data_IF_991785136489
#
_entry.id   IF_991785136489
#
_cell.length_a   1.000
_cell.length_b   1.000
_cell.length_c   1.000
_cell.angle_alpha   90.00
_cell.angle_beta   90.00
_cell.angle_gamma   90.00
#
_symmetry.space_group_name_H-M   'P 1'
#
loop_
_entity.id
_entity.type
_entity.pdbx_description
1 polymer ?
#
# COMPACT_ATOMS: atom_id res chain seq x y z
N UNK A 1 38.01 31.00 -38.97
CA UNK A 1 36.62 31.02 -39.37
C UNK A 1 35.39 30.87 -38.74
N UNK A 2 34.93 31.93 -37.31
CA UNK A 2 33.44 31.75 -37.07
C UNK A 2 32.90 30.45 -36.26
N UNK A 3 32.86 30.61 -34.90
CA UNK A 3 32.04 31.25 -34.27
C UNK A 3 30.33 30.52 -34.19
N UNK A 4 30.21 30.32 -33.49
CA UNK A 4 28.56 30.55 -32.65
C UNK A 4 28.64 29.56 -31.08
N UNK A 5 29.23 30.63 -30.41
CA UNK A 5 28.58 30.08 -28.83
C UNK A 5 26.86 30.36 -28.59
N UNK A 6 26.78 29.72 -28.21
CA UNK A 6 25.16 29.72 -27.73
C UNK A 6 25.07 29.28 -26.28
N UNK A 7 25.11 29.86 -25.22
CA UNK A 7 24.94 29.29 -24.05
C UNK A 7 23.48 29.90 -23.64
N UNK A 8 22.99 28.43 -23.08
CA UNK A 8 21.74 28.49 -22.62
C UNK A 8 21.94 28.70 -20.74
N UNK A 9 21.90 29.42 -20.62
CA UNK A 9 21.88 29.60 -18.85
C UNK A 9 20.69 29.05 -18.41
N UNK A 10 21.06 28.00 -17.47
CA UNK A 10 20.21 27.00 -16.65
C UNK A 10 20.29 27.80 -15.52
N UNK A 11 18.63 28.49 -15.13
CA UNK A 11 18.27 28.72 -14.45
C UNK A 11 17.54 28.16 -13.55
N UNK A 12 18.49 27.69 -12.14
CA UNK A 12 18.74 27.53 -11.43
C UNK A 12 17.36 27.77 -10.22
N UNK A 13 16.39 27.36 -10.51
CA UNK A 13 14.64 27.38 -10.24
C UNK A 13 15.10 26.61 -8.52
N UNK A 14 15.42 26.54 -7.86
CA UNK A 14 14.83 26.19 -6.09
C UNK A 14 13.60 25.99 -6.03
N UNK A 15 13.04 24.63 -6.28
CA UNK A 15 11.71 24.27 -6.35
C UNK A 15 12.09 23.49 -4.61
N UNK A 16 11.04 23.83 -3.74
CA UNK A 16 11.37 22.97 -2.97
C UNK A 16 10.26 20.86 -3.19
N UNK A 17 10.96 20.70 -3.74
CA UNK A 17 10.11 19.05 -3.94
C UNK A 17 9.79 18.60 -2.60
N UNK A 18 8.40 18.97 -1.71
CA UNK A 18 7.65 18.47 -0.77
C UNK A 18 7.13 17.04 -1.75
N UNK A 19 8.15 16.16 -1.73
CA UNK A 19 7.69 14.86 -2.07
C UNK A 19 6.11 14.46 -1.22
N UNK A 20 4.92 14.75 -1.93
CA UNK A 20 3.38 14.61 -1.52
C UNK A 20 4.06 13.12 -1.85
N UNK A 21 3.92 12.50 -0.66
CA UNK A 21 3.70 10.98 -0.56
C UNK A 21 2.13 10.70 -0.96
N UNK A 22 1.38 11.21 -2.09
CA UNK A 22 0.02 10.44 -2.71
C UNK A 22 0.28 8.76 -2.42
N UNK A 23 0.06 8.88 -1.35
CA UNK A 23 -1.00 6.84 -0.88
C UNK A 23 -2.09 7.32 -1.65
N UNK A 24 -2.27 6.66 -3.36
CA UNK A 24 -3.47 6.75 -3.72
C UNK A 24 -4.08 5.76 -3.31
N UNK A 25 -4.88 5.44 -2.24
CA UNK A 25 -5.71 4.49 -2.46
C UNK A 25 -6.75 4.45 -3.61
N UNK A 26 -6.08 2.96 -3.78
CA UNK A 26 -6.88 2.71 -5.18
C UNK A 26 -7.95 2.69 -5.58
N UNK A 27 -9.05 4.14 -5.35
CA UNK A 27 -10.50 3.68 -5.82
C UNK A 27 -10.36 2.96 -6.77
N UNK A 28 -11.16 1.13 -6.01
CA UNK A 28 -12.00 0.73 -6.73
C UNK A 28 -13.20 1.04 -6.97
N UNK A 29 -13.86 1.41 -8.81
CA UNK A 29 -14.96 1.88 -8.80
C UNK A 29 -15.68 1.41 -8.37
N UNK A 30 -16.63 1.53 -7.41
CA UNK A 30 -17.85 0.65 -6.96
C UNK A 30 -19.04 0.95 -7.30
N UNK A 31 -19.38 -0.14 -8.02
CA UNK A 31 -20.74 -0.12 -8.08
C UNK A 31 -21.68 -0.77 -7.14
N UNK A 32 -22.60 0.90 -7.56
CA UNK A 32 -23.66 1.17 -6.09
C UNK A 32 -24.40 -0.03 -6.01
N UNK A 33 -24.10 -1.47 -6.46
CA UNK A 33 -25.30 -2.37 -6.07
C UNK A 33 -24.39 -3.47 -5.16
N UNK A 34 -23.66 -3.66 -4.67
CA UNK A 34 -22.68 -4.52 -4.13
C UNK A 34 -22.94 -3.88 -2.50
N UNK A 35 -23.44 -4.12 -1.48
CA UNK A 35 -23.34 -3.82 -0.19
C UNK A 35 -21.81 -4.68 -0.03
N UNK A 36 -20.77 -4.80 -0.26
CA UNK A 36 -20.15 -5.34 0.04
C UNK A 36 -19.24 -4.94 1.19
N UNK A 37 -19.81 -6.60 2.61
CA UNK A 37 -19.31 -5.97 3.81
C UNK A 37 -18.02 -5.97 3.41
N UNK A 38 -17.53 -4.67 4.60
CA UNK A 38 -15.89 -4.34 4.36
C UNK A 38 -15.37 -4.59 5.20
N UNK A 39 -14.75 -6.42 5.29
CA UNK A 39 -14.84 -7.17 5.65
C UNK A 39 -13.67 -6.41 6.96
N UNK A 40 -13.76 -6.66 7.75
CA UNK A 40 -12.94 -6.12 9.13
C UNK A 40 -11.25 -6.86 8.77
N UNK A 41 -10.14 -5.90 8.60
CA UNK A 41 -9.14 -6.50 8.80
C UNK A 41 -8.49 -7.41 10.36
N UNK A 42 -8.61 -8.70 10.00
CA UNK A 42 -8.11 -9.75 11.04
C UNK A 42 -6.53 -9.19 11.41
N UNK A 43 -6.82 -8.56 12.48
CA UNK A 43 -5.50 -8.28 13.39
C UNK A 43 -4.82 -9.71 14.15
N UNK A 44 -3.34 -9.88 13.81
CA UNK A 44 -2.80 -10.87 14.27
C UNK A 44 -1.76 -10.24 14.89
N UNK A 45 -0.97 -11.23 15.91
CA UNK A 45 0.45 -10.95 16.63
C UNK A 45 1.55 -11.53 15.31
N UNK A 46 2.11 -10.59 14.93
CA UNK A 46 3.29 -11.09 14.16
C UNK A 46 4.19 -11.22 14.83
N UNK A 47 5.72 -12.41 14.35
CA UNK A 47 6.67 -13.29 14.90
C UNK A 47 7.63 -12.52 13.84
N UNK A 48 8.97 -12.50 14.33
CA UNK A 48 9.71 -12.79 13.31
C UNK A 48 10.01 -13.32 12.53
N UNK A 49 9.98 -14.57 12.65
CA UNK A 49 9.63 -16.08 11.81
C UNK A 49 8.82 -15.52 10.65
N UNK A 50 7.73 -15.32 11.30
CA UNK A 50 6.05 -15.03 10.06
C UNK A 50 6.86 -13.82 8.86
N UNK A 51 7.83 -12.51 9.46
CA UNK A 51 8.17 -11.66 8.64
C UNK A 51 9.30 -12.30 7.85
N UNK A 52 10.31 -12.61 8.15
CA UNK A 52 11.05 -13.60 7.63
C UNK A 52 10.51 -14.81 6.43
N UNK A 53 9.33 -15.79 6.87
CA UNK A 53 8.31 -16.42 6.29
C UNK A 53 8.21 -15.58 5.02
N UNK A 54 7.16 -14.17 5.10
CA UNK A 54 6.66 -13.71 4.12
C UNK A 54 7.81 -13.21 3.39
N UNK A 55 8.83 -12.46 3.46
CA UNK A 55 10.08 -12.05 2.62
C UNK A 55 10.33 -13.25 1.46
N UNK A 56 10.81 -14.38 1.76
CA UNK A 56 11.11 -15.90 1.51
C UNK A 56 10.00 -16.00 0.64
N UNK A 57 8.61 -15.96 1.09
CA UNK A 57 7.76 -16.50 0.01
C UNK A 57 6.86 -15.45 -1.21
N UNK A 58 6.78 -14.15 -0.32
CA UNK A 58 6.45 -12.94 -1.59
C UNK A 58 7.04 -13.18 -3.11
N UNK A 59 7.95 -13.44 -2.94
CA UNK A 59 7.83 -13.22 -5.49
C UNK A 59 7.86 -14.31 -5.87
N UNK A 60 7.96 -15.42 -5.48
CA UNK A 60 7.03 -16.83 -5.95
C UNK A 60 5.62 -16.70 -6.03
N UNK A 61 4.96 -16.03 -4.85
CA UNK A 61 3.61 -15.79 -4.90
C UNK A 61 3.37 -14.92 -5.81
N UNK A 62 3.88 -13.75 -5.97
CA UNK A 62 3.71 -12.66 -6.27
C UNK A 62 3.48 -12.44 -8.30
N UNK A 63 4.72 -13.51 -8.61
CA UNK A 63 5.12 -13.81 -10.17
C UNK A 63 3.71 -15.21 -10.83
N UNK A 64 2.85 -15.77 -9.67
CA UNK A 64 1.84 -16.41 -9.59
C UNK A 64 0.48 -15.87 -10.33
N UNK A 65 0.39 -14.36 -9.69
CA UNK A 65 -0.70 -13.65 -9.94
C UNK A 65 -0.13 -12.61 -11.38
N UNK A 66 1.00 -12.22 -11.04
CA UNK A 66 1.43 -11.33 -12.48
C UNK A 66 0.90 -11.78 -13.62
N UNK A 67 1.25 -13.29 -13.84
CA UNK A 67 0.92 -14.48 -15.00
C UNK A 67 -0.31 -14.45 -14.71
N UNK A 68 -1.39 -14.13 -14.32
CA UNK A 68 -2.65 -14.42 -14.23
C UNK A 68 -3.35 -12.87 -14.85
N UNK A 69 -4.56 -13.48 -15.58
CA UNK A 69 -5.22 -12.42 -16.59
C UNK A 69 -6.20 -11.79 -15.53
N UNK A 70 -6.23 -10.39 -14.61
CA UNK A 70 -6.75 -9.92 -13.77
C UNK A 70 -8.68 -10.09 -14.04
N UNK A 71 -8.61 -9.76 -15.20
CA UNK A 71 -9.95 -9.85 -15.97
C UNK A 71 -11.07 -11.66 -15.68
N UNK A 72 -10.10 -12.58 -14.69
CA UNK A 72 -10.78 -13.73 -14.39
C UNK A 72 -10.70 -13.69 -12.73
N UNK A 73 -11.97 -14.42 -12.37
CA UNK A 73 -12.14 -14.37 -10.66
C UNK A 73 -11.08 -15.65 -10.50
N UNK A 74 -10.49 -15.14 -9.57
CA UNK A 74 -9.20 -15.90 -8.62
C UNK A 74 -9.28 -18.02 -10.02
N UNK A 75 -8.28 -17.66 -10.35
CA UNK A 75 -8.18 -19.20 -11.77
C UNK A 75 -7.66 -20.29 -9.76
N UNK A 76 -8.63 -21.15 -9.31
CA UNK A 76 -8.19 -21.99 -8.39
C UNK A 76 -6.78 -22.96 -8.49
N UNK A 77 -6.26 -23.15 -9.60
CA UNK A 77 -4.94 -23.42 -9.94
C UNK A 77 -3.91 -22.19 -9.94
N UNK A 78 -3.83 -21.32 -9.44
CA UNK A 78 -3.34 -20.27 -9.21
C UNK A 78 -3.28 -20.06 -7.73
N UNK A 79 -4.37 -20.48 -7.14
CA UNK A 79 -4.36 -20.32 -5.45
C UNK A 79 -4.04 -21.54 -4.90
N UNK A 80 -3.93 -23.03 -5.58
CA UNK A 80 -3.20 -24.33 -4.83
C UNK A 80 -2.05 -23.92 -5.25
N UNK A 81 -0.88 -23.27 -6.10
CA UNK A 81 -0.19 -22.83 -6.32
C UNK A 81 0.31 -22.25 -5.22
N UNK A 82 -0.14 -21.19 -5.01
CA UNK A 82 0.26 -19.96 -3.87
C UNK A 82 0.32 -21.13 -3.03
N UNK A 83 -0.85 -21.67 -2.56
CA UNK A 83 -0.98 -22.10 -1.38
C UNK A 83 0.06 -23.48 -1.22
N UNK A 84 0.59 -23.78 -1.79
CA UNK A 84 1.94 -24.84 -2.13
C UNK A 84 3.20 -23.90 -1.44
N UNK A 85 3.27 -22.72 -2.21
CA UNK A 85 4.21 -21.80 -1.97
C UNK A 85 4.35 -21.22 -0.60
N UNK A 86 3.28 -21.40 0.17
CA UNK A 86 2.98 -20.63 1.38
C UNK A 86 3.45 -21.41 2.45
N UNK A 87 2.83 -22.80 2.17
CA UNK A 87 2.80 -23.94 3.24
C UNK A 87 5.04 -24.58 3.00
N UNK A 88 5.34 -24.14 1.84
CA UNK A 88 6.75 -24.54 1.54
C UNK A 88 7.51 -23.45 2.21
N UNK A 89 6.87 -22.54 2.91
CA UNK A 89 7.53 -21.31 3.25
C UNK A 89 7.28 -20.93 4.76
N UNK A 90 6.68 -21.90 5.21
CA UNK A 90 6.27 -22.65 6.63
C UNK A 90 5.00 -21.59 7.00
N UNK A 91 3.96 -21.59 6.42
CA UNK A 91 2.56 -20.71 6.34
C UNK A 91 1.82 -22.42 6.60
N UNK A 92 0.98 -22.10 7.91
CA UNK A 92 -0.10 -23.68 7.18
C UNK A 92 -0.81 -23.20 6.50
N UNK A 93 -1.46 -22.13 5.51
CA UNK A 93 -2.16 -21.95 4.65
C UNK A 93 -2.14 -20.80 3.80
N UNK A 94 -2.54 -20.22 2.61
CA UNK A 94 -2.64 -19.03 1.89
C UNK A 94 -3.03 -18.41 2.52
N UNK A 95 -3.99 -18.23 3.60
CA UNK A 95 -4.87 -17.59 4.41
C UNK A 95 -4.39 -16.81 5.63
N UNK A 96 -2.94 -17.79 6.07
CA UNK A 96 -2.49 -17.30 7.09
C UNK A 96 -0.91 -16.58 6.38
N UNK A 97 -0.58 -16.79 5.31
CA UNK A 97 -0.01 -15.72 4.32
C UNK A 97 -0.38 -14.53 4.29
N UNK A 98 -1.88 -14.07 4.25
CA UNK A 98 -2.56 -13.08 3.53
C UNK A 98 -2.63 -12.35 5.05
N UNK A 99 -2.79 -12.75 5.82
CA UNK A 99 -3.45 -12.30 7.42
C UNK A 99 -1.50 -11.90 7.75
N UNK A 100 -0.73 -12.32 7.14
CA UNK A 100 0.65 -11.95 7.55
C UNK A 100 1.31 -10.93 6.79
N UNK A 101 0.71 -10.52 5.43
CA UNK A 101 0.71 -9.90 4.40
C UNK A 101 0.04 -8.34 4.58
N UNK A 102 -1.72 -8.97 5.51
CA UNK A 102 -2.03 -7.60 5.11
C UNK A 102 -1.87 -6.93 6.50
N UNK A 103 -1.39 -7.21 8.00
CA UNK A 103 -0.75 -6.85 9.25
C UNK A 103 -0.11 -6.31 8.76
N UNK A 104 1.45 -6.70 8.03
CA UNK A 104 2.72 -5.51 7.43
C UNK A 104 2.10 -4.54 6.63
N UNK A 105 1.48 -5.07 5.97
CA UNK A 105 0.69 -3.89 4.92
C UNK A 105 0.34 -2.83 5.63
N UNK A 106 -0.84 -2.53 6.70
CA UNK A 106 -1.45 -1.63 7.41
C UNK A 106 -0.42 -0.97 8.61
N UNK A 107 0.76 -1.99 8.98
CA UNK A 107 1.41 -0.83 9.58
C UNK A 107 2.10 -0.52 8.67
N UNK A 108 3.03 -0.93 7.81
CA UNK A 108 3.83 -0.29 6.68
C UNK A 108 3.78 1.24 6.44
N UNK A 109 2.15 1.26 5.48
CA UNK A 109 1.79 2.71 5.22
C UNK A 109 1.59 3.06 6.25
N UNK A 110 1.41 3.36 7.49
CA UNK A 110 1.57 4.15 8.43
C UNK A 110 2.83 4.40 9.12
N UNK A 111 4.24 4.25 8.27
CA UNK A 111 5.13 4.44 8.94
C UNK A 111 5.79 5.81 7.59
N UNK A 112 6.12 6.88 8.21
CA UNK A 112 7.00 7.87 7.09
C UNK A 112 8.44 7.24 6.96
N UNK A 113 8.91 6.98 5.81
CA UNK A 113 9.66 6.36 5.19
C UNK A 113 10.98 6.82 6.05
N UNK A 114 11.23 8.45 6.04
CA UNK A 114 12.14 9.67 6.45
C UNK A 114 12.22 9.50 7.99
N UNK A 115 11.46 9.63 8.84
CA UNK A 115 11.82 10.03 10.05
C UNK A 115 11.15 9.01 10.43
N UNK A 116 11.08 7.51 10.18
CA UNK A 116 10.43 6.17 10.70
C UNK A 116 9.23 5.88 11.71
N UNK A 117 8.05 7.24 11.59
CA UNK A 117 7.59 7.48 12.76
C UNK A 117 6.51 6.88 12.12
N UNK A 118 5.66 6.06 12.92
CA UNK A 118 3.91 5.53 13.08
C UNK A 118 3.51 6.40 13.28
N UNK A 119 1.78 6.40 12.14
CA UNK A 119 0.83 7.02 12.31
C UNK A 119 -0.33 5.66 12.52
N UNK A 120 -0.88 6.16 13.59
CA UNK A 120 -2.09 4.88 13.72
C UNK A 120 -3.53 4.99 11.97
N UNK A 121 -3.78 4.12 11.80
CA UNK A 121 -4.75 4.36 10.77
C UNK A 121 -5.95 5.19 10.94
N UNK A 122 -6.52 5.57 12.36
CA UNK A 122 -7.80 6.28 12.07
C UNK A 122 -7.13 8.03 12.04
N UNK A 123 -5.99 8.25 12.27
CA UNK A 123 -4.84 9.30 12.51
C UNK A 123 -4.70 9.94 11.17
N UNK A 124 -4.06 8.53 10.65
CA UNK A 124 -3.96 8.97 8.51
C UNK A 124 -5.09 8.75 7.61
N UNK A 125 -6.01 8.65 8.09
CA UNK A 125 -7.15 9.22 7.32
C UNK A 125 -8.11 10.48 7.67
N UNK A 126 -7.70 10.76 9.27
CA UNK A 126 -8.68 12.42 9.30
C UNK A 126 -6.92 13.22 8.58
N UNK A 127 -5.90 12.68 8.75
CA UNK A 127 -4.81 13.61 8.26
C UNK A 127 -5.03 13.66 6.20
N UNK A 128 -5.24 12.95 5.83
CA UNK A 128 -5.62 12.70 4.24
C UNK A 128 -6.98 13.71 4.01
N UNK A 129 -8.14 13.44 4.65
CA UNK A 129 -9.54 14.47 5.19
C UNK A 129 -8.93 15.78 5.25
N UNK A 130 -8.14 16.02 6.19
CA UNK A 130 -7.93 17.45 6.22
C UNK A 130 -6.90 18.10 4.76
N UNK A 131 -6.18 17.27 4.54
CA UNK A 131 -4.81 17.58 3.53
C UNK A 131 -6.23 17.33 1.80
N UNK A 132 -7.30 16.64 1.84
CA UNK A 132 -8.07 16.79 0.39
C UNK A 132 -9.14 18.06 1.04
N UNK A 133 -9.54 18.23 1.87
CA UNK A 133 -10.16 19.54 2.40
C UNK A 133 -9.32 21.14 1.80
N UNK A 134 -8.26 21.32 2.22
CA UNK A 134 -7.34 22.01 1.70
C UNK A 134 -6.57 22.70 0.03
N UNK A 135 -6.83 21.04 -0.04
CA UNK A 135 -6.20 21.13 -1.82
C UNK A 135 -7.41 21.83 -2.25
N UNK A 136 -6.87 23.03 -3.01
CA UNK A 136 -7.51 23.86 -4.10
C UNK A 136 -7.57 23.01 -5.65
N UNK A 137 -6.59 22.45 -5.92
CA UNK A 137 -6.56 21.93 -6.99
C UNK A 137 -7.75 20.30 -7.69
N UNK A 138 -8.39 19.74 -7.06
CA UNK A 138 -8.92 18.78 -7.24
C UNK A 138 -10.06 19.62 -7.11
N UNK A 139 -11.18 19.24 -7.99
CA UNK A 139 -12.44 19.24 -8.08
C UNK A 139 -13.90 18.88 -7.44
N UNK A 140 -14.29 20.32 -7.43
CA UNK A 140 -15.48 19.94 -5.79
C UNK A 140 -16.04 18.70 -5.96
N UNK A 141 -16.42 18.44 -7.13
CA UNK A 141 -17.44 17.11 -7.56
C UNK A 141 -16.37 15.81 -6.99
N UNK A 142 -15.78 16.02 -7.33
CA UNK A 142 -14.28 14.75 -7.10
C UNK A 142 -13.59 14.73 -5.29
N UNK A 143 -13.84 16.04 -4.74
CA UNK A 143 -13.71 16.08 -3.40
C UNK A 143 -14.82 15.83 -2.61
N UNK A 144 -16.01 16.13 -2.98
CA UNK A 144 -17.48 15.44 -2.29
C UNK A 144 -17.07 13.93 -1.70
N UNK A 145 -17.26 13.50 -3.29
CA UNK A 145 -16.99 12.06 -3.11
C UNK A 145 -15.72 11.38 -2.67
N UNK A 146 -14.41 12.05 -2.50
CA UNK A 146 -13.43 11.62 -2.03
C UNK A 146 -13.59 11.49 -0.86
N UNK A 147 -13.88 13.25 0.08
CA UNK A 147 -14.18 13.08 1.43
C UNK A 147 -15.47 12.15 1.59
N UNK A 148 -16.52 11.46 1.56
CA UNK A 148 -17.13 10.79 1.62
C UNK A 148 -16.75 9.38 1.76
N UNK A 149 -15.84 9.07 1.14
CA UNK A 149 -15.06 7.51 1.01
C UNK A 149 -14.34 7.47 2.30
N UNK A 150 -13.72 8.93 2.55
CA UNK A 150 -12.64 8.70 3.60
C UNK A 150 -13.33 8.79 4.75
N UNK A 151 -14.38 9.99 5.24
CA UNK A 151 -15.11 9.15 6.52
C UNK A 151 -15.59 8.17 6.85
N UNK A 152 -16.10 7.25 5.56
CA UNK A 152 -16.64 5.97 5.46
C UNK A 152 -15.47 5.27 6.12
N UNK A 153 -14.11 5.06 5.73
CA UNK A 153 -12.77 4.61 5.91
C UNK A 153 -12.75 4.75 7.50
N UNK A 154 -12.75 6.29 7.85
CA UNK A 154 -12.34 6.59 9.44
C UNK A 154 -13.72 6.17 10.38
N UNK A 155 -14.80 5.94 10.08
CA UNK A 155 -15.75 4.78 10.96
C UNK A 155 -15.55 3.48 11.16
N UNK A 156 -14.94 2.86 10.17
CA UNK A 156 -14.30 1.27 10.11
C UNK A 156 -12.82 1.12 10.49
N UNK A 157 -12.12 2.15 10.50
CA UNK A 157 -10.90 2.23 10.78
C UNK A 157 -10.40 1.83 12.33
N UNK A 158 -9.55 0.84 12.41
CA UNK A 158 -9.02 0.39 14.23
C UNK A 158 -7.49 0.98 13.70
N UNK A 159 -7.59 1.30 15.45
CA UNK A 159 -6.06 1.31 15.45
C UNK A 159 -5.20 0.17 15.66
N UNK A 160 -3.89 0.26 15.79
CA UNK A 160 -3.36 -1.44 15.75
C UNK A 160 -3.63 -1.70 16.90
N UNK A 161 -4.16 -2.84 16.67
CA UNK A 161 -4.63 -4.17 18.46
C UNK A 161 -2.93 -4.36 19.25
N UNK A 162 -2.11 -4.87 18.17
CA UNK A 162 -0.49 -5.58 19.45
C UNK A 162 -0.06 -4.55 18.60
N UNK A 163 0.45 -3.87 19.77
CA UNK A 163 1.31 -2.39 19.55
C UNK A 163 3.02 -2.90 19.01
N UNK A 164 3.09 -4.26 19.50
CA UNK A 164 4.50 -4.81 19.29
C UNK A 164 4.80 -5.46 17.87
N UNK A 165 3.69 -5.38 16.99
CA UNK A 165 3.96 -5.10 15.29
C UNK A 165 4.63 -4.54 15.19
N UNK A 166 4.31 -3.23 15.59
CA UNK A 166 4.86 -1.68 14.88
C UNK A 166 6.42 -1.86 15.16
N UNK A 167 6.85 -2.09 16.38
CA UNK A 167 8.46 -2.31 16.53
C UNK A 167 8.80 -2.94 15.87
N UNK A 168 8.19 -4.33 15.61
CA UNK A 168 8.60 -5.46 14.87
C UNK A 168 8.90 -5.09 12.70
N UNK A 169 8.14 -4.43 12.89
CA UNK A 169 7.65 -3.82 11.48
C UNK A 169 8.92 -2.87 11.20
N UNK A 170 8.79 -2.01 12.10
CA UNK A 170 10.10 -1.03 12.03
C UNK A 170 11.28 -1.65 11.94
N UNK A 171 11.82 -2.51 12.43
CA UNK A 171 12.75 -3.30 12.82
C UNK A 171 13.24 -4.18 11.44
N UNK A 172 12.25 -4.52 10.44
CA UNK A 172 12.76 -4.96 9.08
C UNK A 172 11.52 -4.14 7.70
N UNK A 173 11.72 -2.50 8.36
CA UNK A 173 11.56 -1.49 7.45
C UNK A 173 11.79 -1.51 6.28
N UNK A 174 13.46 -1.34 6.32
CA UNK A 174 14.24 -1.22 5.10
C UNK A 174 14.23 -2.85 4.28
N UNK A 175 14.46 -4.24 4.67
CA UNK A 175 14.12 -5.15 3.83
C UNK A 175 12.35 -5.68 3.34
N UNK A 176 11.22 -4.42 3.96
CA UNK A 176 10.20 -4.47 3.52
C UNK A 176 9.61 -3.69 2.75
N UNK A 177 10.49 -2.83 2.23
CA UNK A 177 9.89 -1.59 1.64
C UNK A 177 10.47 -2.17 0.34
N UNK A 178 10.86 -2.89 -0.56
CA UNK A 178 10.73 -3.10 -1.50
C UNK A 178 9.60 -3.96 -2.09
N UNK A 179 8.89 -4.76 -1.09
CA UNK A 179 7.73 -5.39 -1.68
C UNK A 179 6.84 -4.35 -1.43
N UNK A 180 6.52 -3.29 -0.75
CA UNK A 180 5.43 -2.79 -0.77
C UNK A 180 5.63 -1.42 -2.14
N UNK A 181 6.65 -1.10 -2.60
CA UNK A 181 6.84 -0.54 -3.80
C UNK A 181 6.51 -1.20 -4.94
N UNK A 182 7.14 -2.88 -5.19
CA UNK A 182 6.53 -3.50 -5.86
C UNK A 182 4.92 -3.70 -6.17
N UNK A 183 4.31 -3.72 -4.81
CA UNK A 183 2.94 -3.23 -5.12
C UNK A 183 2.21 -2.57 -5.91
N UNK A 184 2.88 -1.02 -5.68
CA UNK A 184 2.12 0.09 -6.31
C UNK A 184 2.88 0.41 -7.62
N UNK A 185 3.44 -0.26 -7.95
CA UNK A 185 4.19 0.03 -9.37
C UNK A 185 3.23 -1.26 -10.62
N UNK A 186 2.10 -2.18 -9.83
CA UNK A 186 1.85 -3.03 -10.27
C UNK A 186 0.55 -2.67 -10.54
N UNK A 187 -0.15 -1.34 -9.44
CA UNK A 187 -1.29 -0.49 -10.01
C UNK A 187 -1.49 0.60 -10.76
N UNK A 188 -0.47 1.23 -11.35
CA UNK A 188 0.11 1.65 -12.31
C UNK A 188 -0.32 1.30 -13.88
N UNK A 189 -1.45 1.91 -14.87
CA UNK A 189 -1.43 1.37 -15.48
C UNK A 189 -0.20 1.92 -16.50
N UNK A 190 0.51 1.15 -17.43
CA UNK A 190 1.17 1.42 -18.28
C UNK A 190 0.59 2.96 -19.22
N UNK A 191 1.25 3.81 -18.93
CA UNK A 191 1.29 4.99 -20.11
C UNK A 191 1.67 4.75 -21.41
#
# INVERSE_FOLDING_TARGET
MSLFRNGYAVSRRRGSLGVLFSALLALALFDPGAASAQEVVKQIKLTDKYIQNFMAAYEDIAKLYDGANSDKPEDPKVEAQAAAVAKKNGFASLAQYDDVLTNITMIMSGIDPQTKKFTEPPEQIKNEIAALKADKSVPEAEKKEGLAQLETALKNAKPIHFKENIALVLKYFDQLAPFMQAQDSNLRPAD
#
